data_IF_244076646134
#
_entry.id   IF_244076646134
#
_cell.length_a   1.000
_cell.length_b   1.000
_cell.length_c   1.000
_cell.angle_alpha   90.00
_cell.angle_beta   90.00
_cell.angle_gamma   90.00
#
_symmetry.space_group_name_H-M   'P 1'
#
loop_
_entity.id
_entity.type
_entity.pdbx_description
1 polymer ?
#
# COMPACT_ATOMS: atom_id res chain seq x y z
N UNK A 1 -27.54 7.34 47.08
CA UNK A 1 -26.83 7.92 46.56
C UNK A 1 -25.00 7.44 46.42
N UNK A 2 -24.77 6.90 45.38
CA UNK A 2 -22.90 6.47 45.03
C UNK A 2 -23.21 5.84 44.12
N UNK A 3 -22.35 5.78 42.65
CA UNK A 3 -22.94 5.30 41.53
C UNK A 3 -21.26 3.99 41.33
N UNK A 4 -21.55 2.75 41.50
CA UNK A 4 -20.12 2.28 41.11
C UNK A 4 -19.61 1.62 39.50
N UNK A 5 -19.81 2.70 38.92
CA UNK A 5 -19.15 2.13 37.45
C UNK A 5 -18.10 2.12 37.72
N UNK A 6 -17.02 1.14 38.01
CA UNK A 6 -15.50 1.30 38.30
C UNK A 6 -15.07 0.87 36.53
N UNK A 7 -14.59 1.83 36.09
CA UNK A 7 -13.87 1.76 35.26
C UNK A 7 -12.24 1.18 35.25
N UNK A 8 -12.62 0.08 35.03
CA UNK A 8 -11.10 -0.69 35.19
C UNK A 8 -10.07 0.55 34.37
N UNK A 9 -8.76 0.63 34.91
CA UNK A 9 -8.09 1.12 33.61
C UNK A 9 -7.38 0.02 32.95
N UNK A 10 -7.37 1.08 31.63
CA UNK A 10 -6.72 -0.09 30.87
C UNK A 10 -5.63 0.47 30.62
N UNK A 11 -4.92 -1.02 30.83
CA UNK A 11 -3.52 -0.55 30.77
C UNK A 11 -3.02 -1.35 29.42
N UNK A 12 -2.80 -0.41 28.12
CA UNK A 12 -2.47 -0.74 27.23
C UNK A 12 -2.08 0.33 26.44
N UNK A 13 -1.22 0.77 25.35
CA UNK A 13 -1.04 2.04 24.29
C UNK A 13 -2.08 2.46 23.64
N UNK A 14 -2.81 3.00 24.07
CA UNK A 14 -3.47 3.83 23.53
C UNK A 14 -3.44 3.92 22.12
N UNK A 15 -4.23 3.49 20.68
CA UNK A 15 -3.75 4.30 19.39
C UNK A 15 -4.12 5.63 19.67
N UNK A 16 -3.57 6.41 18.23
CA UNK A 16 -3.48 7.62 18.85
C UNK A 16 -5.07 8.25 17.90
N UNK A 17 -5.73 8.90 18.39
CA UNK A 17 -7.04 8.96 18.05
C UNK A 17 -7.63 9.69 16.81
N UNK A 18 -6.37 9.17 15.71
CA UNK A 18 -7.36 10.22 14.42
C UNK A 18 -7.57 9.56 13.36
N UNK A 19 -7.57 8.24 12.88
CA UNK A 19 -7.64 7.46 12.06
C UNK A 19 -9.37 6.61 12.11
N UNK A 20 -9.76 5.97 10.99
CA UNK A 20 -10.93 4.85 11.27
C UNK A 20 -10.59 3.95 12.01
N UNK A 21 -9.42 3.28 11.47
CA UNK A 21 -8.55 1.64 11.40
C UNK A 21 -8.37 1.98 13.05
N UNK A 22 -8.03 3.18 13.73
CA UNK A 22 -7.79 2.79 15.51
C UNK A 22 -9.15 3.15 15.69
N UNK A 23 -10.50 3.91 15.51
CA UNK A 23 -11.50 3.56 15.78
C UNK A 23 -12.45 2.29 16.08
N UNK A 24 -12.08 1.52 14.92
CA UNK A 24 -12.54 0.05 14.59
C UNK A 24 -11.74 -0.73 15.83
N UNK A 25 -10.32 -0.35 15.51
CA UNK A 25 -9.78 -1.58 16.86
C UNK A 25 -9.95 -1.33 18.19
N UNK A 26 -10.31 0.10 18.38
CA UNK A 26 -11.13 0.26 19.84
C UNK A 26 -12.82 -0.60 20.17
N UNK A 27 -13.35 -0.06 19.37
CA UNK A 27 -14.61 -0.51 18.95
C UNK A 27 -14.73 -2.39 19.28
N UNK A 28 -13.71 -3.10 18.25
CA UNK A 28 -14.12 -4.41 18.24
C UNK A 28 -13.05 -5.26 19.71
N UNK A 29 -12.67 -4.61 20.19
CA UNK A 29 -11.48 -4.57 21.09
C UNK A 29 -10.12 -5.27 21.15
N UNK A 30 -9.42 -4.99 22.23
CA UNK A 30 -8.12 -5.57 22.20
C UNK A 30 -7.53 -7.03 21.39
N UNK A 31 -8.01 -7.84 21.21
CA UNK A 31 -7.91 -9.07 20.31
C UNK A 31 -8.36 -8.98 19.66
N UNK A 32 -8.75 -8.08 18.68
CA UNK A 32 -9.33 -7.88 17.31
C UNK A 32 -7.67 -7.09 16.57
N UNK A 33 -8.09 -7.57 15.11
CA UNK A 33 -7.08 -7.77 14.29
C UNK A 33 -7.53 -7.26 13.13
N UNK A 34 -7.14 -6.19 12.47
CA UNK A 34 -7.26 -5.56 11.04
C UNK A 34 -6.71 -5.37 9.62
N UNK A 35 -7.07 -6.11 8.74
CA UNK A 35 -6.23 -6.13 7.47
C UNK A 35 -6.60 -4.78 7.12
N UNK A 36 -5.87 -3.89 6.40
CA UNK A 36 -6.47 -2.58 5.80
C UNK A 36 -6.15 -2.63 4.23
N UNK A 37 -6.83 -3.11 3.27
CA UNK A 37 -6.18 -2.85 1.81
C UNK A 37 -6.42 -1.74 1.20
N UNK A 38 -5.35 -1.02 0.93
CA UNK A 38 -4.89 0.37 0.06
C UNK A 38 -3.92 0.43 -0.53
N UNK A 39 -3.56 1.17 -1.31
CA UNK A 39 -2.58 1.50 -2.34
C UNK A 39 -1.08 1.57 -1.65
N UNK A 40 -0.26 1.94 -1.99
CA UNK A 40 1.38 1.87 -1.31
C UNK A 40 1.47 3.01 -1.13
N UNK A 41 1.37 4.42 -1.89
CA UNK A 41 1.46 5.31 -1.24
C UNK A 41 0.76 5.80 -0.50
N UNK A 42 -0.50 4.80 0.21
CA UNK A 42 -1.27 4.98 1.57
C UNK A 42 -0.67 4.78 2.84
N UNK A 43 -0.37 3.13 2.71
CA UNK A 43 -0.10 2.03 3.43
C UNK A 43 1.68 1.85 3.52
N UNK A 44 2.54 2.04 3.05
CA UNK A 44 4.08 2.15 3.20
C UNK A 44 4.24 3.60 4.02
N UNK A 45 5.57 3.31 4.80
CA UNK A 45 5.91 4.56 5.60
C UNK A 45 6.11 5.29 5.16
N UNK A 46 5.19 6.97 4.89
CA UNK A 46 5.65 7.94 4.29
C UNK A 46 6.34 8.45 4.79
N UNK A 47 7.01 8.48 6.07
CA UNK A 47 8.52 9.31 6.33
C UNK A 47 9.80 8.90 5.47
N UNK A 48 9.48 7.53 4.71
CA UNK A 48 10.50 6.63 4.36
C UNK A 48 10.69 7.15 2.77
N UNK A 49 9.93 7.80 2.46
CA UNK A 49 9.25 8.58 1.14
C UNK A 49 9.47 10.39 0.71
N UNK A 50 9.96 10.58 -0.17
CA UNK A 50 9.66 12.25 -0.57
C UNK A 50 8.45 12.95 -0.05
N UNK A 51 6.84 12.35 -0.28
CA UNK A 51 6.05 12.50 0.43
C UNK A 51 5.94 13.28 2.38
N UNK A 52 6.78 11.91 2.50
CA UNK A 52 6.47 12.89 4.44
C UNK A 52 8.13 13.48 4.60
N UNK A 53 8.98 12.95 4.05
CA UNK A 53 10.76 13.88 4.10
C UNK A 53 10.40 14.92 3.70
N UNK A 54 10.07 15.46 2.50
CA UNK A 54 10.42 16.75 1.73
C UNK A 54 8.95 17.67 1.80
N UNK A 55 7.55 17.12 1.68
CA UNK A 55 6.11 17.27 1.45
C UNK A 55 5.07 17.36 2.74
N UNK A 56 5.91 16.87 3.95
CA UNK A 56 5.30 17.40 5.23
C UNK A 56 4.07 16.28 4.94
N UNK A 57 3.64 15.27 3.99
CA UNK A 57 2.64 14.79 4.03
C UNK A 57 2.52 13.14 4.90
N UNK A 58 1.58 13.16 5.88
CA UNK A 58 0.83 11.99 6.50
C UNK A 58 0.28 10.98 5.50
N UNK A 59 0.81 9.47 5.87
CA UNK A 59 -0.13 8.73 5.03
C UNK A 59 -1.02 7.91 5.99
N UNK A 60 -1.71 6.35 5.89
CA UNK A 60 -2.33 5.53 7.00
C UNK A 60 -0.76 4.48 7.19
N UNK A 61 0.24 4.59 6.53
CA UNK A 61 0.94 3.22 7.21
C UNK A 61 1.68 4.03 7.94
N UNK A 62 2.38 5.34 7.70
CA UNK A 62 2.79 6.25 8.78
C UNK A 62 1.73 6.27 10.42
N UNK A 63 0.77 6.70 10.16
CA UNK A 63 0.16 6.79 11.58
C UNK A 63 -0.13 5.80 12.16
N UNK A 64 -0.21 4.51 11.47
CA UNK A 64 0.10 3.21 12.01
C UNK A 64 1.16 2.43 12.52
N UNK A 65 2.24 2.61 12.26
CA UNK A 65 3.90 2.41 12.19
C UNK A 65 3.82 3.55 13.95
N UNK A 66 3.73 4.47 13.90
CA UNK A 66 3.74 5.49 15.31
C UNK A 66 2.92 4.97 16.30
N UNK A 67 1.71 4.79 15.93
CA UNK A 67 0.39 4.15 16.64
C UNK A 67 0.70 2.71 17.03
N UNK A 68 1.13 2.00 16.33
CA UNK A 68 0.88 0.56 16.70
C UNK A 68 2.77 -0.04 17.09
N UNK A 69 3.51 0.52 16.30
CA UNK A 69 5.04 0.16 16.70
C UNK A 69 5.75 -1.17 15.58
N UNK A 70 5.95 -2.47 16.25
CA UNK A 70 6.43 -3.55 15.77
C UNK A 70 4.89 -4.05 15.33
N UNK A 71 3.59 -3.98 16.12
CA UNK A 71 2.27 -4.26 15.79
C UNK A 71 2.01 -4.41 14.42
N UNK A 72 2.22 -3.18 13.48
CA UNK A 72 1.76 -2.79 11.87
C UNK A 72 2.41 -3.41 11.16
N UNK A 73 2.10 -4.50 10.43
CA UNK A 73 2.95 -4.78 9.53
C UNK A 73 2.66 -4.24 8.25
N UNK A 74 3.66 -3.00 7.78
CA UNK A 74 3.57 -2.74 6.20
C UNK A 74 3.55 -3.46 5.21
N UNK A 75 2.66 -3.96 4.00
CA UNK A 75 3.24 -5.11 3.09
C UNK A 75 2.75 -4.23 1.81
N UNK A 76 4.37 -3.91 1.00
CA UNK A 76 3.84 -3.16 -0.30
C UNK A 76 4.08 -4.36 -1.38
N UNK A 77 3.12 -4.10 -2.50
CA UNK A 77 3.42 -4.97 -3.61
C UNK A 77 3.94 -3.80 -5.59
N UNK A 78 4.71 -4.41 -5.92
CA UNK A 78 5.26 -3.88 -6.94
C UNK A 78 5.26 -5.17 -8.34
N UNK A 79 5.50 -4.41 -9.23
CA UNK A 79 5.69 -4.99 -10.53
C UNK A 79 6.84 -4.51 -11.48
N UNK A 80 7.17 -5.16 -12.48
CA UNK A 80 8.18 -4.83 -13.56
C UNK A 80 7.02 -4.27 -14.63
N UNK A 81 6.30 -5.02 -15.52
CA UNK A 81 5.49 -4.53 -16.29
C UNK A 81 4.42 -5.16 -16.58
N UNK A 82 3.70 -5.26 -17.91
CA UNK A 82 2.24 -5.98 -17.98
C UNK A 82 1.12 -5.07 -17.90
N UNK A 83 -0.14 -5.20 -17.51
CA UNK A 83 -1.45 -4.42 -17.84
C UNK A 83 -1.51 -4.00 -16.39
N UNK A 84 -2.44 -2.94 -16.02
CA UNK A 84 -3.16 -2.32 -15.37
C UNK A 84 -4.71 -1.77 -15.29
N UNK A 85 -5.47 -1.99 -14.74
CA UNK A 85 -7.17 -1.47 -14.80
C UNK A 85 -6.72 0.11 -14.77
N UNK A 86 -7.00 0.97 -15.16
CA UNK A 86 -6.80 2.35 -14.61
C UNK A 86 -7.20 3.38 -15.73
N UNK A 87 -7.38 4.59 -15.01
CA UNK A 87 -7.98 5.80 -16.23
C UNK A 87 -7.00 6.56 -16.63
N UNK A 88 -7.01 7.45 -17.78
CA UNK A 88 -5.66 8.34 -18.19
C UNK A 88 -5.90 9.93 -17.25
N UNK A 89 -7.03 10.30 -16.42
CA UNK A 89 -7.51 11.20 -15.39
C UNK A 89 -8.37 10.63 -14.72
N UNK A 90 -8.82 11.53 -13.20
CA UNK A 90 -9.64 11.79 -12.38
C UNK A 90 -11.16 11.73 -13.37
N UNK A 91 -12.05 10.74 -12.76
CA UNK A 91 -13.24 10.81 -13.28
C UNK A 91 -13.46 10.27 -15.05
N UNK A 92 -12.57 9.72 -15.40
CA UNK A 92 -12.16 9.05 -16.54
C UNK A 92 -12.46 7.70 -16.85
N UNK A 93 -13.38 7.17 -17.88
CA UNK A 93 -13.59 5.67 -17.91
C UNK A 93 -11.79 5.06 -17.95
N UNK A 94 -12.49 3.65 -17.05
CA UNK A 94 -11.46 3.10 -16.86
C UNK A 94 -11.07 2.03 -17.68
N UNK A 95 -9.72 2.23 -18.55
CA UNK A 95 -9.25 1.05 -19.32
C UNK A 95 -8.18 0.15 -18.96
N UNK A 96 -8.16 -0.66 -19.71
CA UNK A 96 -6.70 -1.86 -19.84
C UNK A 96 -5.41 -1.38 -20.61
N UNK A 97 -4.73 -0.62 -19.62
CA UNK A 97 -3.27 0.36 -20.06
C UNK A 97 -2.16 -0.63 -19.81
N UNK A 98 -1.06 -0.78 -21.20
CA UNK A 98 0.04 -1.76 -20.57
C UNK A 98 1.06 -0.66 -19.96
N UNK A 99 1.68 -1.74 -18.76
CA UNK A 99 2.61 -1.11 -18.02
C UNK A 99 3.87 -1.04 -18.54
N UNK A 100 4.75 0.37 -18.95
CA UNK A 100 5.72 0.34 -18.99
C UNK A 100 6.68 -0.66 -18.56
N UNK A 101 7.73 -1.20 -18.64
CA UNK A 101 8.95 -1.79 -18.13
C UNK A 101 9.72 -0.68 -17.25
N UNK A 102 9.77 -1.32 -15.93
CA UNK A 102 10.34 -0.19 -14.79
C UNK A 102 11.55 0.42 -15.26
N UNK A 103 11.70 1.82 -14.60
CA UNK A 103 13.11 2.50 -15.10
C UNK A 103 14.60 1.53 -14.70
N UNK A 104 15.34 1.97 -15.07
CA UNK A 104 16.68 0.94 -14.38
C UNK A 104 17.09 1.26 -13.55
N UNK A 105 16.50 2.85 -12.99
CA UNK A 105 17.01 3.37 -11.52
C UNK A 105 15.81 3.11 -10.42
N UNK A 106 15.27 1.93 -10.50
CA UNK A 106 14.00 1.22 -9.59
C UNK A 106 14.49 0.52 -8.96
N UNK A 107 13.79 0.28 -7.73
CA UNK A 107 13.74 -1.17 -7.13
C UNK A 107 12.83 -2.62 -7.93
N UNK A 108 12.15 -2.19 -8.64
CA UNK A 108 11.46 -2.77 -9.70
C UNK A 108 12.23 -3.34 -10.52
N UNK A 109 12.93 -2.46 -11.13
CA UNK A 109 14.04 -2.92 -12.41
C UNK A 109 15.47 -3.91 -11.80
N UNK A 110 15.55 -3.41 -10.28
CA UNK A 110 16.53 -4.36 -9.23
C UNK A 110 15.93 -6.00 -9.41
N UNK A 111 14.81 -5.62 -8.56
CA UNK A 111 14.10 -7.38 -9.02
C UNK A 111 13.44 -8.02 -9.90
N UNK A 112 13.63 -7.61 -11.04
CA UNK A 112 13.25 -7.85 -12.69
C UNK A 112 14.66 -8.66 -12.88
N UNK A 113 15.80 -8.33 -12.73
CA UNK A 113 16.94 -7.96 -13.06
C UNK A 113 17.53 -9.53 -12.16
N UNK A 114 17.14 -9.79 -10.93
CA UNK A 114 17.29 -10.95 -10.05
C UNK A 114 16.41 -12.48 -10.79
N UNK A 115 15.67 -11.87 -11.45
CA UNK A 115 15.29 -13.25 -12.66
C UNK A 115 14.30 -13.82 -11.78
N UNK A 116 13.61 -13.16 -10.78
CA UNK A 116 12.86 -13.76 -9.75
C UNK A 116 11.39 -13.45 -10.43
N UNK A 117 10.45 -13.84 -10.42
CA UNK A 117 9.17 -14.35 -11.79
C UNK A 117 8.35 -13.84 -10.49
N UNK A 118 8.67 -14.26 -9.42
CA UNK A 118 7.33 -13.71 -7.85
C UNK A 118 8.20 -13.85 -6.85
N UNK A 119 8.24 -13.12 -5.69
CA UNK A 119 8.70 -13.49 -4.45
C UNK A 119 7.93 -12.72 -3.31
N UNK A 120 8.25 -13.17 -2.24
CA UNK A 120 7.96 -12.56 -1.11
C UNK A 120 9.23 -12.44 -0.41
N UNK A 121 9.80 -10.79 -0.01
CA UNK A 121 10.90 -10.35 0.21
C UNK A 121 10.71 -9.84 1.79
N UNK A 122 11.44 -10.53 3.17
CA UNK A 122 10.88 -10.22 4.41
C UNK A 122 12.63 -9.00 4.85
N UNK A 123 11.38 -7.61 4.80
CA UNK A 123 12.45 -6.66 4.93
C UNK A 123 12.10 -6.06 6.51
N UNK A 124 11.84 -7.44 7.40
CA UNK A 124 12.25 -6.61 9.17
C UNK A 124 13.82 -6.21 9.53
N UNK A 125 13.50 -5.72 10.58
CA UNK A 125 14.92 -5.27 11.16
C UNK A 125 15.17 -7.11 11.89
N UNK A 126 16.72 -6.90 11.42
CA UNK A 126 16.91 -8.43 12.31
C UNK A 126 16.80 -9.71 11.48
N UNK A 127 16.08 -10.04 10.39
CA UNK A 127 16.56 -10.43 9.52
C UNK A 127 18.01 -10.99 9.01
N UNK A 128 17.92 -12.19 9.11
CA UNK A 128 19.58 -13.08 9.42
C UNK A 128 19.64 -13.63 8.32
N UNK A 129 21.32 -14.20 7.66
CA UNK A 129 21.77 -14.93 6.63
C UNK A 129 21.62 -13.93 5.44
N UNK A 130 21.21 -14.27 4.21
CA UNK A 130 21.47 -13.69 3.05
C UNK A 130 20.16 -12.62 2.95
N UNK A 131 19.15 -12.63 3.93
CA UNK A 131 18.18 -11.87 3.87
C UNK A 131 18.70 -10.63 4.86
N UNK A 132 19.69 -10.46 5.42
CA UNK A 132 20.55 -9.34 5.65
C UNK A 132 21.15 -8.63 4.96
N UNK A 133 21.68 -9.24 3.99
CA UNK A 133 22.62 -8.73 3.19
C UNK A 133 21.69 -7.93 1.72
N UNK A 134 20.35 -8.73 1.85
CA UNK A 134 19.80 -8.37 0.45
C UNK A 134 19.29 -7.29 1.28
N UNK A 135 18.95 -6.63 2.47
CA UNK A 135 18.14 -5.82 3.28
C UNK A 135 19.21 -4.49 3.30
N UNK A 136 19.96 -4.85 3.43
CA UNK A 136 21.24 -3.81 3.27
C UNK A 136 20.94 -3.37 2.09
N UNK A 137 21.12 -4.12 1.26
CA UNK A 137 21.66 -3.75 -0.50
C UNK A 137 20.39 -2.45 -0.56
N UNK A 138 19.08 -2.69 -0.15
CA UNK A 138 17.52 -2.53 -0.32
C UNK A 138 17.26 -1.05 0.38
N UNK A 139 18.65 -0.36 1.46
CA UNK A 139 18.44 0.22 2.28
C UNK A 139 18.63 2.28 1.21
N UNK A 140 19.44 1.55 0.22
CA UNK A 140 20.03 2.66 -0.90
C UNK A 140 18.72 2.83 -1.39
N UNK A 141 18.52 4.27 -1.40
CA UNK A 141 17.06 5.34 -1.43
C UNK A 141 17.37 5.45 -2.95
N UNK A 142 16.45 4.40 -3.82
CA UNK A 142 16.19 4.57 -4.87
C UNK A 142 14.66 4.74 -5.07
N UNK A 143 14.38 4.76 -6.91
CA UNK A 143 13.13 5.11 -7.20
C UNK A 143 11.96 3.86 -6.73
N UNK A 144 10.56 3.99 -6.46
CA UNK A 144 9.88 3.37 -6.41
C UNK A 144 8.40 3.99 -7.11
N UNK A 145 8.12 2.82 -7.87
CA UNK A 145 6.55 3.22 -8.75
C UNK A 145 5.46 2.92 -7.74
N UNK A 146 4.06 4.01 -8.22
CA UNK A 146 3.21 4.08 -7.41
C UNK A 146 1.81 4.48 -8.79
N UNK A 147 1.74 3.00 -9.49
CA UNK A 147 0.61 3.58 -10.53
C UNK A 147 -0.56 2.74 -9.26
N UNK A 148 -1.92 3.88 -9.47
CA UNK A 148 -3.20 4.34 -8.57
C UNK A 148 -4.50 3.32 -9.68
N UNK A 149 -5.32 4.32 -9.37
CA UNK A 149 -6.55 4.02 -10.23
C UNK A 149 -6.17 5.10 -11.44
N UNK A 150 -5.05 6.14 -11.63
CA UNK A 150 -5.08 6.85 -12.67
C UNK A 150 -3.54 6.38 -12.81
N UNK A 151 -3.00 6.01 -14.34
CA UNK A 151 -2.34 5.86 -14.74
C UNK A 151 -1.66 6.89 -16.08
N UNK A 152 -0.64 7.26 -15.95
CA UNK A 152 0.12 7.89 -17.31
C UNK A 152 1.41 7.20 -17.82
N UNK A 153 1.51 6.64 -18.92
CA UNK A 153 2.56 6.17 -18.86
C UNK A 153 3.55 7.46 -19.79
N UNK A 154 2.65 8.18 -20.65
CA UNK A 154 3.75 9.91 -21.46
C UNK A 154 4.44 10.15 -20.26
N UNK A 155 3.94 10.27 -18.43
CA UNK A 155 4.97 11.23 -17.60
C UNK A 155 5.25 10.24 -16.88
N UNK A 156 5.50 9.19 -16.78
CA UNK A 156 5.14 8.33 -15.74
C UNK A 156 6.41 8.27 -14.91
N UNK A 157 7.62 8.68 -14.89
CA UNK A 157 8.07 9.51 -14.62
C UNK A 157 7.91 10.33 -13.76
N UNK A 158 7.27 11.19 -13.27
CA UNK A 158 6.93 12.46 -13.01
C UNK A 158 5.51 12.07 -12.22
N UNK A 159 4.57 11.33 -12.47
CA UNK A 159 3.61 11.24 -12.07
C UNK A 159 3.43 10.26 -11.45
N UNK A 160 4.12 8.86 -11.28
CA UNK A 160 3.89 8.10 -10.84
C UNK A 160 5.46 7.26 -10.25
N UNK A 161 6.50 7.77 -10.17
CA UNK A 161 7.79 7.93 -9.45
C UNK A 161 8.10 8.60 -8.38
N UNK A 162 8.99 8.41 -7.24
CA UNK A 162 9.51 9.08 -6.34
C UNK A 162 10.40 8.88 -5.90
N UNK A 163 11.37 9.23 -4.91
CA UNK A 163 12.51 8.25 -4.33
C UNK A 163 12.01 7.94 -2.84
N UNK A 164 12.37 6.68 -2.08
CA UNK A 164 11.97 6.14 -1.12
C UNK A 164 12.85 4.97 -0.68
N UNK A 165 12.92 4.68 0.14
CA UNK A 165 13.68 3.69 1.10
C UNK A 165 13.07 2.77 1.38
N UNK A 166 12.98 1.25 0.84
CA UNK A 166 11.81 0.03 0.51
C UNK A 166 11.54 -0.39 1.94
N UNK A 167 12.86 -0.88 2.20
CA UNK A 167 12.93 -1.38 3.92
C UNK A 167 12.61 -0.66 5.10
N UNK A 168 12.40 0.55 4.62
CA UNK A 168 11.97 1.52 5.90
C UNK A 168 10.50 1.47 5.94
N UNK A 169 9.65 1.64 4.42
CA UNK A 169 8.64 1.99 4.25
C UNK A 169 7.92 0.59 4.39
N UNK A 170 8.05 -0.64 4.17
CA UNK A 170 7.96 -2.18 4.60
C UNK A 170 8.66 -2.44 5.03
N UNK A 171 7.57 -3.75 6.06
CA UNK A 171 8.22 -5.14 6.65
C UNK A 171 8.39 -6.20 5.88
N UNK A 172 7.59 -6.25 4.49
CA UNK A 172 7.19 -7.00 3.77
C UNK A 172 7.08 -6.88 2.28
N UNK A 173 7.90 -7.05 1.30
CA UNK A 173 7.62 -6.88 -0.22
C UNK A 173 7.28 -8.24 -1.02
N UNK A 174 6.05 -7.39 -1.61
CA UNK A 174 5.53 -8.79 -2.21
C UNK A 174 5.69 -8.35 -3.94
N UNK A 175 6.44 -9.16 -4.57
CA UNK A 175 7.09 -9.08 -5.82
C UNK A 175 6.34 -10.02 -6.96
N UNK A 176 5.83 -8.99 -7.80
CA UNK A 176 5.28 -10.24 -8.97
C UNK A 176 5.71 -9.26 -10.32
N UNK A 177 6.81 -10.00 -10.98
CA UNK A 177 7.81 -9.28 -12.37
C UNK A 177 6.67 -9.39 -13.75
N UNK A 178 5.68 -9.99 -13.77
CA UNK A 178 4.83 -9.32 -14.77
C UNK A 178 2.91 -9.38 -14.36
N UNK A 179 2.24 -8.47 -14.29
CA UNK A 179 1.06 -8.15 -13.99
C UNK A 179 -0.18 -8.34 -15.08
N UNK A 180 -0.89 -9.21 -15.20
CA UNK A 180 -2.29 -8.12 -15.19
C UNK A 180 -3.56 -7.65 -14.57
N UNK A 181 -4.17 -7.24 -15.66
CA UNK A 181 -5.08 -6.00 -15.52
C UNK A 181 -6.36 -6.68 -14.66
N UNK A 182 -6.71 -6.23 -13.73
CA UNK A 182 -7.98 -6.98 -13.22
C UNK A 182 -9.18 -6.92 -13.48
N UNK A 183 -9.61 -7.64 -13.35
CA UNK A 183 -11.68 -7.46 -13.78
C UNK A 183 -12.72 -7.05 -13.06
N UNK A 184 -13.37 -6.36 -13.67
CA UNK A 184 -14.64 -5.80 -12.33
C UNK A 184 -15.34 -6.97 -12.16
N UNK A 185 -15.63 -7.28 -10.93
CA UNK A 185 -16.42 -8.38 -10.26
C UNK A 185 -17.88 -8.32 -10.90
N UNK A 186 -18.95 -8.72 -12.16
CA UNK A 186 -20.00 -8.71 -12.16
C UNK A 186 -20.30 -7.47 -13.51
N UNK A 187 -19.38 -6.88 -14.12
CA UNK A 187 -19.07 -6.20 -15.28
C UNK A 187 -20.43 -7.37 -16.25
N UNK A 188 -21.62 -6.97 -16.81
CA UNK A 188 -21.91 -7.18 -18.09
C UNK A 188 -20.56 -6.99 -19.48
N UNK A 189 -20.46 -7.85 -20.22
CA UNK A 189 -20.18 -7.68 -21.39
C UNK A 189 -20.40 -6.04 -22.14
N UNK A 190 -18.64 -5.65 -22.90
CA UNK A 190 -18.91 -3.89 -22.73
C UNK A 190 -19.60 -3.28 -23.59
N UNK A 191 -21.24 -4.57 -24.15
CA UNK A 191 -22.35 -3.84 -24.81
C UNK A 191 -22.98 -3.67 -23.82
N UNK A 192 -22.82 -3.56 -22.76
CA UNK A 192 -23.80 -2.98 -21.42
C UNK A 192 -24.41 -1.71 -21.44
N UNK A 193 -25.56 -0.87 -22.12
CA UNK A 193 -25.75 0.36 -21.82
C UNK A 193 -26.08 0.82 -20.43
N UNK A 194 -26.24 1.49 -19.63
CA UNK A 194 -26.04 2.59 -18.38
C UNK A 194 -27.53 2.61 -17.89
N UNK A 195 -27.82 0.91 -18.05
CA UNK A 195 -29.33 1.07 -17.23
C UNK A 195 -29.26 -0.62 -15.82
N UNK A 196 -28.00 -1.17 -16.62
CA UNK A 196 -27.46 -2.55 -15.47
C UNK A 196 -26.51 -2.16 -14.37
N UNK A 197 -26.52 -1.13 -13.89
CA UNK A 197 -25.75 -1.23 -12.81
C UNK A 197 -26.48 -1.39 -11.46
N UNK A 198 -26.35 -2.99 -11.10
CA UNK A 198 -27.16 -3.08 -9.44
C UNK A 198 -26.63 -2.08 -8.63
N UNK A 199 -27.45 -1.91 -7.65
CA UNK A 199 -27.47 -1.05 -6.15
C UNK A 199 -26.38 -1.62 -5.35
N UNK A 200 -25.02 -1.38 -4.66
CA UNK A 200 -24.37 -1.51 -4.07
C UNK A 200 -24.54 -0.84 -2.64
N UNK A 201 -26.04 -1.31 -1.98
CA UNK A 201 -26.28 -1.11 -0.91
C UNK A 201 -26.02 -2.28 0.47
N UNK A 202 -25.83 -1.44 1.73
CA UNK A 202 -25.78 -0.58 2.18
C UNK A 202 -24.59 0.29 3.01
N UNK A 203 -24.32 1.11 2.95
CA UNK A 203 -23.52 1.67 4.09
C UNK A 203 -23.86 1.98 5.45
N UNK A 204 -23.09 2.29 6.32
CA UNK A 204 -22.98 2.71 7.74
C UNK A 204 -23.86 2.93 8.37
N UNK A 205 -24.50 2.31 9.64
CA UNK A 205 -24.90 2.57 10.53
C UNK A 205 -23.99 2.48 11.68
#
# INVERSE_FOLDING_TARGET
>A
MASPWSRSRRTGPTPPPSTTTARLLEAWGPKCRAVVWAHNSHIGDASATVMGAERNQLNLGQLCREAMGNRAALIGLDTYTGTVAAASRWDGPMQVKQVLPARTDSYEHMAHAAGLPRAFVDLRDGVAGTGATLREALLQPLRERFIGVIYQPETELQSHYMHAVLPRQFVGWLWLDTTTAVHPLGAPPQTASAGDMPDTYPFGL
#
